data_IF_291574336886
#
_entry.id   IF_291574336886
#
_cell.length_a   1.000
_cell.length_b   1.000
_cell.length_c   1.000
_cell.angle_alpha   90.00
_cell.angle_beta   90.00
_cell.angle_gamma   90.00
#
_symmetry.space_group_name_H-M   'P 1'
#
loop_
_entity.id
_entity.type
_entity.pdbx_description
1 polymer ?
#
# COMPACT_ATOMS: atom_id res chain seq x y z
N UNK A 1 10.59 12.29 13.79
CA UNK A 1 9.31 12.11 13.49
C UNK A 1 8.42 12.14 14.83
N UNK A 2 7.64 12.93 14.66
CA UNK A 2 6.47 13.45 15.86
C UNK A 2 5.38 12.14 15.92
N UNK A 3 4.53 11.58 16.92
CA UNK A 3 2.98 11.15 16.51
C UNK A 3 2.11 12.25 16.62
N UNK A 4 1.39 11.99 15.99
CA UNK A 4 0.10 12.89 15.92
C UNK A 4 -0.96 12.35 17.46
N UNK A 5 -0.91 11.48 17.85
CA UNK A 5 -1.65 11.27 18.92
C UNK A 5 -0.84 10.85 20.40
N UNK A 6 -1.28 11.61 21.66
CA UNK A 6 -0.65 12.11 22.47
C UNK A 6 -1.03 10.40 23.40
N UNK A 7 -0.44 10.71 24.52
CA UNK A 7 -0.68 9.55 25.44
C UNK A 7 -1.89 9.80 26.44
N UNK A 8 -2.31 10.96 26.18
CA UNK A 8 -3.65 11.24 26.80
C UNK A 8 -4.83 10.91 25.43
N UNK A 9 -4.44 10.41 24.62
CA UNK A 9 -5.54 10.15 23.57
C UNK A 9 -6.01 11.07 22.79
N UNK A 10 -5.28 12.50 22.72
CA UNK A 10 -5.42 14.13 22.27
C UNK A 10 -4.55 13.79 20.93
N UNK A 11 -4.51 14.81 20.12
CA UNK A 11 -4.03 15.09 18.96
C UNK A 11 -2.60 16.02 19.61
N UNK A 12 -1.53 16.10 19.00
CA UNK A 12 -0.32 17.42 19.34
C UNK A 12 -1.42 18.79 18.82
N UNK A 13 -1.17 19.99 19.79
CA UNK A 13 -1.80 21.10 19.43
C UNK A 13 -0.91 21.24 18.44
N UNK A 14 0.69 21.09 18.08
CA UNK A 14 1.52 21.47 16.34
C UNK A 14 0.84 21.11 15.53
N UNK A 15 0.35 19.91 15.39
CA UNK A 15 -0.36 19.77 13.91
C UNK A 15 -2.04 19.95 13.76
N UNK A 16 -2.59 20.39 15.15
CA UNK A 16 -4.24 20.70 14.49
C UNK A 16 -4.17 21.39 13.59
N UNK A 17 -5.49 21.58 12.65
CA UNK A 17 -5.48 22.31 11.80
C UNK A 17 -5.80 21.44 10.37
N UNK A 18 -6.03 22.05 9.62
CA UNK A 18 -6.61 21.46 7.88
C UNK A 18 -5.26 21.53 7.41
N UNK A 19 -5.44 20.55 6.81
CA UNK A 19 -3.89 20.21 5.48
C UNK A 19 -4.30 19.48 4.66
N UNK A 20 -3.18 20.30 3.09
CA UNK A 20 -3.80 19.44 1.92
C UNK A 20 -3.16 19.02 1.13
N UNK A 21 -3.04 17.53 0.99
CA UNK A 21 -1.60 17.14 0.41
C UNK A 21 -1.62 17.84 -0.59
N UNK A 22 -0.42 17.49 -1.15
CA UNK A 22 0.20 17.67 -2.47
C UNK A 22 0.12 16.82 -3.69
N UNK A 23 -0.88 16.75 -4.19
CA UNK A 23 -0.41 15.83 -5.45
C UNK A 23 -1.49 14.46 -5.78
N UNK A 24 -1.57 14.49 -4.39
CA UNK A 24 -2.86 13.57 -3.66
C UNK A 24 -4.92 13.69 -3.71
N UNK A 25 -4.95 15.28 -3.58
CA UNK A 25 -6.22 15.29 -3.42
C UNK A 25 -7.03 15.09 -1.79
N UNK A 26 -6.00 14.84 -0.89
CA UNK A 26 -6.72 14.93 0.48
C UNK A 26 -6.63 15.90 1.23
N UNK A 27 -7.49 15.68 2.23
CA UNK A 27 -7.59 17.32 3.28
C UNK A 27 -7.45 16.10 4.51
N UNK A 28 -6.85 16.62 5.38
CA UNK A 28 -6.80 16.53 6.72
C UNK A 28 -7.07 16.88 7.65
N UNK A 29 -8.43 17.04 8.39
CA UNK A 29 -8.68 17.52 10.02
C UNK A 29 -8.66 17.36 10.50
N UNK A 30 -7.47 18.01 11.39
CA UNK A 30 -6.96 17.16 12.56
C UNK A 30 -7.34 18.25 13.71
N UNK A 31 -8.42 17.94 14.58
CA UNK A 31 -8.51 18.49 16.34
C UNK A 31 -7.99 17.42 16.85
N UNK A 32 -8.72 18.22 18.39
CA UNK A 32 -8.62 17.27 19.75
C UNK A 32 -8.99 16.02 19.83
N UNK A 33 -9.67 15.32 19.07
CA UNK A 33 -10.37 14.43 19.13
C UNK A 33 -9.60 13.31 18.03
N UNK A 34 -9.06 13.57 16.61
CA UNK A 34 -8.54 12.87 15.89
C UNK A 34 -8.11 13.48 14.71
N UNK A 35 -8.33 12.70 13.69
CA UNK A 35 -7.55 12.97 11.97
C UNK A 35 -8.92 12.44 11.45
N UNK A 36 -10.10 13.60 10.81
CA UNK A 36 -10.28 13.27 9.54
C UNK A 36 -10.31 13.39 8.31
N UNK A 37 -10.10 12.62 7.12
CA UNK A 37 -9.79 12.44 6.46
C UNK A 37 -10.78 13.06 5.03
N UNK A 38 -10.56 14.07 4.19
CA UNK A 38 -11.40 14.48 3.38
C UNK A 38 -10.69 14.12 1.67
N UNK A 39 -11.54 13.76 0.73
CA UNK A 39 -10.94 13.80 -0.24
C UNK A 39 -12.07 14.74 -1.60
N UNK A 40 -10.80 15.23 -1.76
CA UNK A 40 -11.30 16.75 -2.33
C UNK A 40 -11.05 16.70 -4.20
N UNK A 41 -11.76 17.20 -4.69
CA UNK A 41 -12.08 17.29 -5.90
C UNK A 41 -13.42 18.19 -6.99
N UNK A 42 -13.68 17.99 -8.00
CA UNK A 42 -15.22 18.45 -8.13
C UNK A 42 -15.93 18.61 -7.05
N UNK A 43 -16.10 17.22 -6.29
CA UNK A 43 -17.40 17.05 -5.62
C UNK A 43 -16.10 16.66 -4.10
N UNK A 44 -16.36 17.21 -3.02
CA UNK A 44 -15.31 16.60 -2.07
C UNK A 44 -16.41 16.18 -0.84
N UNK A 45 -15.79 15.03 -0.77
CA UNK A 45 -16.58 13.67 0.35
C UNK A 45 -15.51 13.33 1.58
N UNK A 46 -16.67 13.39 2.45
CA UNK A 46 -15.49 12.34 3.66
C UNK A 46 -15.76 10.46 3.12
N UNK A 47 -14.63 10.16 2.67
CA UNK A 47 -14.68 8.51 2.25
C UNK A 47 -15.15 7.94 3.47
N UNK A 48 -15.90 6.64 3.50
CA UNK A 48 -16.30 5.67 4.31
C UNK A 48 -14.86 5.59 5.49
N UNK A 49 -15.08 5.24 6.73
CA UNK A 49 -13.89 4.95 7.36
C UNK A 49 -13.92 2.84 6.93
N UNK A 50 -12.88 2.59 6.65
CA UNK A 50 -12.39 1.31 6.55
C UNK A 50 -12.94 0.36 7.32
N UNK A 51 -13.21 -0.81 7.18
CA UNK A 51 -13.24 -1.87 8.36
C UNK A 51 -12.58 -2.84 7.32
N UNK A 52 -11.20 -3.75 8.16
CA UNK A 52 -10.44 -4.28 7.89
C UNK A 52 -9.19 -3.80 6.72
N UNK A 53 -7.79 -4.84 7.16
CA UNK A 53 -6.92 -4.51 6.63
C UNK A 53 -6.32 -3.67 5.40
N UNK A 54 -7.30 -4.14 4.53
CA UNK A 54 -6.95 -3.96 3.11
C UNK A 54 -7.51 -2.78 2.65
N UNK A 55 -8.61 -2.40 3.18
CA UNK A 55 -9.97 -1.06 3.47
C UNK A 55 -8.36 -0.07 4.26
N UNK A 56 -7.92 -0.24 5.51
CA UNK A 56 -7.44 0.49 6.19
C UNK A 56 -6.22 1.33 5.41
N UNK A 57 -5.65 0.79 4.71
CA UNK A 57 -4.48 1.23 3.87
C UNK A 57 -5.29 2.23 2.53
N UNK A 58 -6.18 2.11 2.34
CA UNK A 58 -7.42 2.97 1.56
C UNK A 58 -8.03 4.16 2.20
N UNK A 59 -7.96 4.19 3.60
CA UNK A 59 -8.41 4.94 4.68
C UNK A 59 -7.06 5.60 5.72
N UNK A 60 -6.18 5.54 5.16
CA UNK A 60 -4.89 6.41 5.72
C UNK A 60 -4.93 7.03 6.82
N UNK A 61 -5.39 6.88 7.77
CA UNK A 61 -5.10 7.70 9.23
C UNK A 61 -4.11 7.57 9.53
N UNK A 62 -2.88 8.93 9.06
CA UNK A 62 -1.87 9.06 9.61
C UNK A 62 -1.36 9.59 10.47
N UNK A 63 -0.75 9.04 11.47
CA UNK A 63 -0.12 8.63 13.02
C UNK A 63 1.21 9.81 13.16
N UNK A 64 1.64 9.82 12.31
CA UNK A 64 3.27 10.52 12.14
C UNK A 64 3.06 11.97 11.26
N UNK A 65 3.95 13.42 11.76
CA UNK A 65 4.08 14.09 11.25
C UNK A 65 5.43 14.71 11.82
N UNK A 66 5.88 15.85 10.94
CA UNK A 66 7.36 16.12 10.10
C UNK A 66 7.14 17.65 10.23
N UNK A 67 7.08 18.96 10.36
CA UNK A 67 6.94 19.70 10.31
C UNK A 67 8.16 20.32 9.33
N UNK A 68 8.38 20.90 8.10
CA UNK A 68 9.00 21.11 7.13
C UNK A 68 9.72 22.88 7.34
N UNK A 69 10.60 23.25 7.86
CA UNK A 69 11.40 24.24 8.61
C UNK A 69 11.41 24.96 7.41
N UNK A 70 10.78 26.42 8.33
CA UNK A 70 10.54 27.50 7.21
C UNK A 70 9.34 27.57 6.34
N UNK A 71 8.37 26.54 6.68
CA UNK A 71 7.48 26.97 5.53
C UNK A 71 5.88 26.16 6.65
N UNK A 72 4.80 26.14 6.50
CA UNK A 72 3.47 26.23 6.54
C UNK A 72 3.04 24.50 6.06
N UNK A 73 4.22 23.90 5.75
CA UNK A 73 4.17 21.83 5.64
C UNK A 73 4.83 21.37 6.54
N UNK A 74 4.00 19.85 6.46
CA UNK A 74 4.48 19.04 6.86
C UNK A 74 4.11 17.74 6.14
N UNK A 75 5.23 17.02 6.44
CA UNK A 75 5.09 15.15 5.96
C UNK A 75 4.40 14.64 6.98
N UNK A 76 2.96 13.72 6.25
CA UNK A 76 2.65 12.69 7.42
C UNK A 76 2.76 11.37 6.66
N UNK A 77 2.98 10.47 7.50
CA UNK A 77 3.09 9.18 7.42
C UNK A 77 2.36 7.90 8.04
N UNK A 78 1.68 7.13 7.75
CA UNK A 78 1.31 6.10 8.36
C UNK A 78 2.03 5.44 9.41
N UNK A 79 2.96 4.61 9.07
CA UNK A 79 3.86 3.82 9.77
C UNK A 79 5.08 5.27 9.53
N UNK A 80 6.53 5.00 10.77
CA UNK A 80 7.40 5.50 9.91
C UNK A 80 8.36 5.29 8.58
N UNK A 81 8.73 5.69 7.94
CA UNK A 81 9.74 5.81 6.81
C UNK A 81 8.67 4.72 5.72
N UNK A 82 7.48 5.14 5.61
CA UNK A 82 6.47 4.92 4.57
C UNK A 82 7.10 6.03 3.78
N UNK A 83 6.14 6.14 2.22
CA UNK A 83 6.45 7.03 1.26
C UNK A 83 5.98 8.33 1.74
N UNK A 84 7.01 9.62 1.62
CA UNK A 84 6.54 10.99 2.02
C UNK A 84 5.51 11.54 1.56
N UNK A 85 4.27 11.78 2.18
CA UNK A 85 3.68 12.98 1.78
C UNK A 85 3.27 14.04 2.61
N UNK A 86 3.89 15.14 1.46
CA UNK A 86 3.82 16.74 1.79
C UNK A 86 2.01 17.25 1.95
N UNK A 87 2.03 17.95 2.88
CA UNK A 87 0.31 18.69 3.00
C UNK A 87 1.71 20.08 3.21
N UNK A 88 0.43 21.22 2.97
CA UNK A 88 0.32 22.20 3.05
C UNK A 88 -1.07 22.92 3.94
N UNK A 89 -0.30 23.62 4.79
CA UNK A 89 -1.71 24.11 6.10
C UNK A 89 -2.37 25.18 5.09
N UNK A 90 -4.02 24.83 5.39
CA UNK A 90 -4.56 25.72 4.85
C UNK A 90 -5.58 26.64 6.68
N UNK A 91 -6.04 27.52 6.15
CA UNK A 91 -6.62 28.61 6.62
C UNK A 91 -7.52 27.69 7.17
N UNK A 92 -8.63 27.42 7.30
CA UNK A 92 -9.84 26.87 6.95
C UNK A 92 -10.39 25.82 5.58
N UNK A 93 -10.94 24.53 6.24
CA UNK A 93 -11.86 23.41 5.70
C UNK A 93 -12.60 24.29 4.77
N UNK A 94 -12.37 23.78 3.39
CA UNK A 94 -12.63 24.09 2.03
C UNK A 94 -14.25 24.25 2.13
N UNK A 95 -15.50 25.30 2.23
CA UNK A 95 -16.67 25.13 2.46
C UNK A 95 -17.58 23.99 1.58
N UNK A 96 -16.85 23.33 0.32
CA UNK A 96 -17.17 22.35 -0.14
C UNK A 96 -17.30 21.02 0.33
N UNK A 97 -16.60 20.88 1.28
CA UNK A 97 -15.82 19.84 2.13
C UNK A 97 -16.93 19.94 3.33
N UNK A 98 -17.62 21.07 3.50
CA UNK A 98 -18.61 20.86 5.07
C UNK A 98 -19.64 20.56 4.29
N UNK A 99 -20.09 20.93 3.03
CA UNK A 99 -21.59 20.91 2.30
C UNK A 99 -22.13 18.63 2.61
N UNK A 100 -23.20 19.03 2.23
CA UNK A 100 -23.67 17.69 2.39
C UNK A 100 -23.01 17.19 0.78
N UNK A 101 -22.61 15.87 0.76
CA UNK A 101 -21.70 15.22 -0.65
C UNK A 101 -23.19 15.26 -1.57
N UNK A 102 -23.26 15.79 -2.65
CA UNK A 102 -23.90 15.00 -3.98
C UNK A 102 -23.74 13.70 -4.47
N UNK A 103 -24.38 13.12 -4.14
CA UNK A 103 -24.59 11.78 -4.11
C UNK A 103 -25.71 11.17 -5.84
N UNK A 104 -25.75 11.56 -6.30
CA UNK A 104 -26.78 11.59 -7.58
C UNK A 104 -25.79 10.91 -8.66
N UNK A 105 -26.04 10.39 -9.54
CA UNK A 105 -24.88 9.25 -10.61
C UNK A 105 -23.89 10.34 -11.17
N UNK A 106 -24.76 11.66 -11.77
CA UNK A 106 -23.88 12.26 -12.13
C UNK A 106 -23.02 12.92 -11.39
N UNK A 107 -23.26 13.50 -10.40
CA UNK A 107 -22.11 13.80 -9.07
C UNK A 107 -20.97 12.88 -8.75
N UNK A 108 -21.40 11.34 -8.80
CA UNK A 108 -20.04 10.48 -8.56
C UNK A 108 -19.69 10.20 -9.79
N UNK A 109 -20.07 10.28 -11.33
CA UNK A 109 -19.16 10.13 -12.19
C UNK A 109 -18.54 11.04 -12.39
N UNK A 110 -18.51 12.51 -12.02
CA UNK A 110 -18.23 13.86 -12.43
C UNK A 110 -16.67 13.73 -10.96
N UNK A 111 -17.26 12.66 -9.83
CA UNK A 111 -15.91 12.92 -8.75
C UNK A 111 -14.83 11.86 -9.31
N UNK A 112 -15.54 10.57 -10.04
CA UNK A 112 -14.45 9.71 -10.60
C UNK A 112 -13.84 10.16 -11.94
N UNK A 113 -14.38 10.62 -12.30
CA UNK A 113 -13.33 11.33 -13.53
C UNK A 113 -12.63 12.08 -13.12
N UNK A 114 -12.56 13.24 -12.23
CA UNK A 114 -11.79 14.38 -11.85
C UNK A 114 -11.32 13.89 -10.67
N UNK A 115 -10.85 12.68 -10.61
CA UNK A 115 -9.72 11.66 -9.98
C UNK A 115 -9.00 10.95 -10.60
N UNK A 116 -9.26 10.49 -11.73
CA UNK A 116 -8.48 9.82 -12.87
C UNK A 116 -7.78 10.90 -13.74
N UNK A 117 -8.31 12.59 -13.96
CA UNK A 117 -8.01 13.22 -14.53
C UNK A 117 -6.57 13.62 -14.03
N UNK A 118 -7.26 13.80 -12.41
CA UNK A 118 -5.91 14.65 -11.86
C UNK A 118 -4.90 13.77 -10.82
N UNK A 119 -4.95 12.80 -10.56
CA UNK A 119 -4.39 12.02 -9.99
C UNK A 119 -4.04 10.41 -10.54
N UNK A 120 -4.53 9.59 -11.76
CA UNK A 120 -4.55 8.59 -12.80
C UNK A 120 -2.50 9.26 -13.23
N UNK A 121 -1.30 8.68 -12.93
CA UNK A 121 -0.20 8.89 -13.13
C UNK A 121 -0.14 8.17 -14.63
N UNK A 122 -0.54 6.93 -15.12
CA UNK A 122 -0.02 6.36 -16.19
C UNK A 122 -1.06 6.65 -17.54
N UNK A 123 -1.58 7.23 -17.93
CA UNK A 123 -2.54 7.63 -19.24
C UNK A 123 -1.40 7.21 -20.31
N UNK A 124 -0.12 7.59 -20.44
CA UNK A 124 0.74 7.76 -21.66
C UNK A 124 1.44 6.23 -21.59
N UNK A 125 1.17 5.41 -20.42
CA UNK A 125 2.07 4.00 -20.43
C UNK A 125 0.66 2.88 -20.79
N UNK A 126 -0.44 3.23 -20.73
CA UNK A 126 -1.52 2.49 -20.61
C UNK A 126 -2.39 2.28 -22.02
N UNK A 127 -2.90 1.10 -22.37
CA UNK A 127 -3.62 1.34 -23.36
C UNK A 127 -4.53 2.94 -23.51
N UNK A 128 -4.66 3.39 -24.66
CA UNK A 128 -5.07 4.41 -24.75
C UNK A 128 -6.79 4.27 -25.26
N UNK A 129 -7.46 5.50 -24.95
CA UNK A 129 -8.75 5.22 -24.71
C UNK A 129 -9.55 5.74 -23.75
N UNK A 130 -8.99 6.50 -23.07
CA UNK A 130 -9.32 7.10 -21.88
C UNK A 130 -10.67 8.30 -22.18
N UNK A 131 -10.56 8.59 -23.29
CA UNK A 131 -11.28 10.20 -23.40
C UNK A 131 -12.56 9.39 -24.36
N UNK A 132 -12.70 8.16 -24.92
CA UNK A 132 -13.24 7.86 -25.53
C UNK A 132 -14.18 6.98 -24.19
N UNK A 133 -13.78 5.95 -23.15
CA UNK A 133 -14.77 5.60 -21.96
C UNK A 133 -14.51 6.95 -21.21
N UNK A 134 -14.52 8.23 -21.13
CA UNK A 134 -14.80 9.30 -20.50
C UNK A 134 -16.44 9.62 -21.20
N UNK A 135 -16.60 9.46 -22.20
CA UNK A 135 -17.15 10.04 -23.04
C UNK A 135 -18.72 8.86 -23.27
N UNK A 136 -18.51 7.80 -23.04
CA UNK A 136 -19.24 6.66 -23.05
C UNK A 136 -19.69 6.70 -21.75
N UNK A 137 -19.06 6.84 -20.29
CA UNK A 137 -19.27 7.15 -18.99
C UNK A 137 -20.38 8.01 -19.02
N UNK A 138 -20.24 9.74 -19.98
CA UNK A 138 -21.13 10.62 -19.60
C UNK A 138 -22.17 10.27 -20.17
N UNK A 139 -22.00 9.58 -21.34
CA UNK A 139 -23.08 9.38 -22.14
C UNK A 139 -24.49 8.22 -21.64
N UNK A 140 -24.14 7.20 -20.24
CA UNK A 140 -24.90 6.45 -19.79
C UNK A 140 -25.63 7.33 -18.66
N UNK A 141 -25.17 8.29 -18.12
CA UNK A 141 -25.11 8.91 -16.83
C UNK A 141 -27.15 9.40 -16.95
N UNK A 142 -27.69 9.14 -16.08
CA UNK A 142 -29.18 9.99 -15.75
C UNK A 142 -30.12 9.55 -14.62
N UNK A 143 -30.12 10.95 -14.08
CA UNK A 143 -30.85 10.76 -12.31
C UNK A 143 -31.58 10.10 -12.21
N UNK A 144 -32.12 8.78 -13.08
CA UNK A 144 -32.97 7.85 -12.70
C UNK A 144 -31.83 6.49 -12.58
N UNK A 145 -31.01 6.58 -12.80
CA UNK A 145 -30.12 5.43 -12.77
C UNK A 145 -30.03 5.11 -10.94
N UNK A 146 -29.91 3.72 -10.77
CA UNK A 146 -29.96 2.93 -9.31
C UNK A 146 -28.48 2.71 -9.49
N UNK A 147 -28.07 2.12 -8.46
CA UNK A 147 -26.57 1.44 -7.85
C UNK A 147 -25.81 0.60 -8.52
N UNK A 148 -26.72 -0.36 -9.33
CA UNK A 148 -25.88 -1.59 -9.87
C UNK A 148 -26.19 -0.46 -11.52
N UNK A 149 -26.81 -0.39 -12.33
CA UNK A 149 -26.38 0.39 -13.37
C UNK A 149 -25.42 1.90 -13.20
N UNK A 150 -25.40 2.37 -12.43
CA UNK A 150 -24.20 3.11 -11.70
C UNK A 150 -22.82 2.13 -12.32
N UNK A 151 -22.76 1.09 -10.91
CA UNK A 151 -21.61 0.24 -10.63
C UNK A 151 -21.36 0.12 -12.19
N UNK A 152 -22.01 -0.48 -13.27
CA UNK A 152 -21.77 -1.28 -13.99
C UNK A 152 -21.05 -0.29 -15.28
N UNK A 153 -21.61 1.33 -15.13
CA UNK A 153 -21.07 2.12 -16.13
C UNK A 153 -19.54 2.66 -15.70
N UNK A 154 -19.40 2.98 -14.09
CA UNK A 154 -17.85 2.66 -14.00
C UNK A 154 -17.37 1.68 -13.71
N UNK A 155 -17.52 0.23 -13.77
CA UNK A 155 -17.25 -0.88 -14.28
C UNK A 155 -16.25 -0.63 -15.48
N UNK A 156 -17.45 -0.28 -16.49
CA UNK A 156 -17.41 -0.20 -18.01
C UNK A 156 -15.99 0.49 -18.27
N UNK A 157 -15.90 1.68 -17.55
CA UNK A 157 -14.72 2.34 -17.50
C UNK A 157 -12.90 1.96 -17.43
N UNK A 158 -13.46 1.74 -16.20
CA UNK A 158 -12.31 0.52 -15.77
C UNK A 158 -11.96 -0.76 -16.89
N UNK A 159 -12.73 -1.05 -17.89
CA UNK A 159 -12.17 -2.43 -18.40
C UNK A 159 -11.15 -1.65 -19.91
N UNK A 160 -9.97 -2.92 -19.89
CA UNK A 160 -9.08 -2.57 -20.58
C UNK A 160 -8.18 -1.73 -20.43
N UNK A 161 -8.28 -1.18 -18.67
CA UNK A 161 -7.22 -0.14 -18.21
C UNK A 161 -5.89 -0.82 -18.29
N UNK A 162 -6.03 -1.91 -18.15
CA UNK A 162 -4.91 -2.88 -17.81
C UNK A 162 -3.79 -2.31 -17.04
N UNK A 163 -4.29 -1.98 -15.39
CA UNK A 163 -3.95 -1.53 -14.08
C UNK A 163 -4.32 -2.63 -13.01
N UNK A 164 -3.30 -2.99 -12.35
CA UNK A 164 -3.54 -4.11 -11.40
C UNK A 164 -3.79 -3.15 -10.07
N UNK A 165 -3.11 -2.03 -10.08
CA UNK A 165 -3.23 -0.87 -9.04
C UNK A 165 -4.58 0.05 -9.16
N UNK A 166 -5.17 0.12 -10.41
CA UNK A 166 -5.96 0.62 -10.15
C UNK A 166 -7.51 -0.14 -9.98
N UNK A 167 -8.47 0.02 -8.68
CA UNK A 167 -9.25 -0.54 -8.51
C UNK A 167 -10.26 0.61 -8.71
N UNK A 168 -11.40 0.19 -8.49
CA UNK A 168 -12.87 0.33 -8.20
C UNK A 168 -13.95 -0.63 -7.08
N UNK A 169 -13.79 -0.37 -5.97
CA UNK A 169 -14.80 -0.45 -5.00
C UNK A 169 -15.83 -0.24 -4.72
N UNK A 170 -16.76 -0.91 -3.93
CA UNK A 170 -17.93 -0.38 -3.96
C UNK A 170 -18.73 -1.38 -3.24
N UNK A 171 -19.83 -0.94 -2.64
CA UNK A 171 -21.06 -1.40 -2.22
C UNK A 171 -22.25 -1.32 -3.20
N UNK A 172 -22.77 -2.85 -3.32
CA UNK A 172 -24.14 -2.48 -4.43
C UNK A 172 -25.02 -3.65 -3.84
N UNK A 173 -26.63 -3.24 -3.65
CA UNK A 173 -27.28 -3.78 -3.24
C UNK A 173 -26.71 -4.79 -1.14
N UNK A 174 -26.12 -3.95 -1.09
CA UNK A 174 -25.36 -4.43 0.35
C UNK A 174 -24.30 -5.70 0.23
N UNK A 175 -23.68 -5.40 -1.28
CA UNK A 175 -22.71 -6.55 -1.37
C UNK A 175 -21.43 -5.71 -1.77
N UNK A 176 -20.16 -6.21 -1.44
CA UNK A 176 -18.81 -5.61 -1.61
C UNK A 176 -18.63 -6.04 -3.37
N UNK A 177 -18.33 -5.51 -3.95
CA UNK A 177 -17.79 -4.99 -5.65
C UNK A 177 -16.72 -4.99 -6.02
N UNK A 178 -15.63 -4.91 -6.63
CA UNK A 178 -14.15 -5.18 -6.56
C UNK A 178 -14.63 -5.09 -8.65
N UNK A 179 -14.00 -4.09 -8.99
CA UNK A 179 -12.97 -4.08 -10.54
C UNK A 179 -11.81 -3.41 -10.34
N UNK A 180 -11.33 -4.86 -10.76
CA UNK A 180 -9.73 -4.89 -11.37
C UNK A 180 -9.18 -5.25 -12.42
N UNK A 181 -8.18 -4.71 -13.33
CA UNK A 181 -8.17 -4.88 -14.74
C UNK A 181 -6.50 -5.61 -14.31
N UNK A 182 -5.33 -5.55 -15.63
CA UNK A 182 -4.20 -5.77 -15.58
C UNK A 182 -3.34 -6.59 -14.98
N UNK A 183 -4.49 -7.52 -14.51
CA UNK A 183 -3.53 -8.77 -13.69
C UNK A 183 -2.60 -10.12 -14.53
N UNK A 184 -2.70 -9.68 -15.82
CA UNK A 184 -2.01 -10.72 -16.85
C UNK A 184 -2.79 -12.22 -16.99
N UNK A 185 -2.07 -12.88 -17.58
CA UNK A 185 -2.78 -13.91 -18.01
C UNK A 185 -2.52 -14.86 -17.21
N UNK A 186 -1.54 -15.12 -16.30
CA UNK A 186 -1.68 -16.11 -15.47
C UNK A 186 -2.22 -16.39 -14.41
N UNK A 187 -2.74 -15.14 -13.82
CA UNK A 187 -3.88 -15.08 -12.16
C UNK A 187 -5.29 -15.33 -12.71
N UNK A 188 -5.62 -15.20 -13.80
CA UNK A 188 -7.03 -15.47 -14.16
C UNK A 188 -7.12 -16.74 -14.88
N UNK A 189 -6.05 -17.21 -15.33
CA UNK A 189 -5.92 -19.25 -15.25
C UNK A 189 -5.82 -19.63 -14.14
N UNK A 190 -5.58 -19.54 -13.31
CA UNK A 190 -5.21 -20.04 -12.17
C UNK A 190 -6.54 -19.49 -11.09
N UNK A 191 -7.12 -19.03 -11.49
CA UNK A 191 -8.42 -18.85 -10.69
C UNK A 191 -9.78 -19.63 -11.74
N UNK A 192 -9.48 -19.78 -12.35
CA UNK A 192 -10.46 -20.84 -13.25
C UNK A 192 -9.98 -21.79 -13.30
N UNK A 193 -9.38 -22.23 -12.58
CA UNK A 193 -9.04 -23.79 -12.27
C UNK A 193 -9.33 -24.08 -10.93
N UNK A 194 -9.57 -25.53 -11.01
CA UNK A 194 -10.40 -26.23 -9.42
C UNK A 194 -9.53 -25.54 -8.31
N UNK A 195 -10.11 -25.30 -7.24
CA UNK A 195 -9.36 -24.70 -5.88
C UNK A 195 -8.40 -23.21 -6.06
N UNK A 196 -8.97 -22.93 -7.57
CA UNK A 196 -8.53 -21.61 -7.39
C UNK A 196 -6.91 -21.37 -7.32
N UNK A 197 -6.40 -19.93 -7.20
CA UNK A 197 -5.36 -19.21 -6.15
C UNK A 197 -5.25 -20.12 -4.99
N UNK A 198 -5.73 -20.04 -4.14
CA UNK A 198 -5.48 -21.06 -2.87
C UNK A 198 -4.74 -22.72 -2.89
N UNK A 199 -5.38 -23.41 -4.02
CA UNK A 199 -4.94 -24.56 -4.26
C UNK A 199 -3.60 -24.36 -4.86
N UNK A 200 -3.33 -23.44 -5.74
CA UNK A 200 -2.21 -23.64 -6.55
C UNK A 200 -0.89 -22.47 -5.68
N UNK A 201 -1.56 -21.80 -4.91
CA UNK A 201 -0.47 -21.31 -3.58
C UNK A 201 0.09 -22.68 -2.96
N UNK A 202 -0.47 -23.06 -2.38
CA UNK A 202 -0.37 -24.60 -1.49
C UNK A 202 0.23 -25.56 -2.09
N UNK A 203 0.35 -25.75 -3.51
CA UNK A 203 0.98 -27.03 -4.14
C UNK A 203 2.54 -26.27 -4.75
N UNK A 204 2.32 -24.98 -4.91
CA UNK A 204 3.38 -24.24 -5.08
C UNK A 204 4.39 -24.76 -3.62
N UNK A 205 4.04 -24.05 -2.32
CA UNK A 205 5.01 -24.13 -1.45
C UNK A 205 5.07 -25.70 -1.15
N UNK A 206 4.64 -26.66 -0.83
CA UNK A 206 4.52 -28.19 -0.88
C UNK A 206 5.63 -28.94 -2.12
N UNK A 207 5.49 -28.19 -3.28
CA UNK A 207 6.73 -28.53 -4.03
C UNK A 207 8.12 -27.91 -3.80
N UNK A 208 8.31 -26.55 -3.93
CA UNK A 208 9.12 -25.70 -3.40
C UNK A 208 9.76 -26.50 -1.99
N UNK A 209 8.86 -26.54 -0.95
CA UNK A 209 9.86 -27.56 0.20
C UNK A 209 9.67 -28.63 -0.09
N UNK A 210 9.18 -29.56 -0.96
CA UNK A 210 9.95 -30.83 -1.47
C UNK A 210 10.92 -30.72 -1.87
N UNK A 211 11.40 -30.44 -3.01
CA UNK A 211 12.42 -29.59 -3.70
C UNK A 211 13.55 -29.72 -2.77
N UNK A 212 13.35 -28.22 -1.81
CA UNK A 212 14.62 -28.32 -0.80
C UNK A 212 15.23 -29.49 -0.21
N UNK A 213 14.12 -30.51 0.37
CA UNK A 213 14.29 -31.61 1.32
C UNK A 213 14.34 -31.14 2.50
N UNK A 214 15.22 -31.85 3.11
CA UNK A 214 15.49 -31.41 4.90
C UNK A 214 15.97 -30.27 4.86
N UNK A 215 16.70 -29.29 3.95
CA UNK A 215 16.92 -27.80 4.15
C UNK A 215 15.94 -27.22 4.34
N UNK A 216 14.53 -27.63 3.65
CA UNK A 216 13.60 -26.70 4.10
C UNK A 216 12.88 -25.93 5.48
N UNK A 217 12.72 -24.83 5.33
CA UNK A 217 12.87 -23.83 6.00
C UNK A 217 11.61 -22.98 6.41
N UNK A 218 10.68 -22.73 7.39
CA UNK A 218 9.63 -21.66 6.48
C UNK A 218 9.47 -20.57 7.72
N UNK A 219 8.63 -19.41 7.58
CA UNK A 219 8.24 -18.73 8.67
C UNK A 219 7.61 -17.45 8.17
N UNK A 220 7.11 -16.62 9.20
CA UNK A 220 5.81 -16.27 9.12
C UNK A 220 4.85 -16.91 8.26
N UNK A 221 3.90 -17.66 9.25
CA UNK A 221 2.82 -18.26 8.72
C UNK A 221 3.10 -19.01 7.64
N UNK A 222 4.30 -19.37 6.83
CA UNK A 222 4.57 -20.29 5.61
C UNK A 222 4.54 -18.93 4.34
N UNK A 223 4.65 -17.79 4.49
CA UNK A 223 4.67 -16.62 3.74
C UNK A 223 6.62 -16.45 2.84
N UNK A 224 7.46 -17.17 4.00
CA UNK A 224 8.88 -17.35 3.74
C UNK A 224 8.98 -18.83 3.89
N UNK A 225 9.90 -19.01 2.51
CA UNK A 225 10.15 -20.29 2.12
C UNK A 225 11.78 -20.02 2.21
N UNK A 226 12.76 -21.08 2.25
CA UNK A 226 14.31 -21.08 2.31
C UNK A 226 14.56 -22.60 2.28
N UNK A 227 16.33 -22.47 1.80
CA UNK A 227 16.80 -23.68 2.26
C UNK A 227 17.71 -23.90 0.86
N UNK A 228 18.58 -24.81 1.21
CA UNK A 228 19.65 -25.15 -0.18
C UNK A 228 19.06 -25.86 -0.67
N UNK A 229 20.21 -25.86 -2.66
CA UNK A 229 20.21 -26.31 -3.65
C UNK A 229 21.48 -26.87 -3.85
N UNK A 230 20.72 -28.26 -4.11
CA UNK A 230 22.30 -29.22 -4.38
C UNK A 230 23.68 -29.08 -3.12
N UNK A 231 23.38 -28.53 -1.79
CA UNK A 231 24.60 -28.05 -0.96
C UNK A 231 25.11 -27.21 -1.85
N UNK A 232 24.81 -26.05 -2.52
CA UNK A 232 25.60 -24.80 -3.09
C UNK A 232 24.92 -24.00 -3.18
N UNK A 233 23.72 -23.28 -3.45
CA UNK A 233 22.95 -22.43 -3.41
C UNK A 233 22.32 -22.36 -2.85
N UNK A 234 21.81 -21.41 -1.70
CA UNK A 234 20.93 -21.02 -0.65
C UNK A 234 19.75 -19.99 -1.86
N UNK A 235 18.23 -20.82 -1.25
CA UNK A 235 17.29 -20.86 -2.02
C UNK A 235 15.92 -19.63 -0.86
N UNK A 236 15.53 -18.60 -1.23
CA UNK A 236 14.93 -17.94 -0.38
C UNK A 236 13.71 -17.38 -1.34
N UNK A 237 12.45 -17.58 -0.76
CA UNK A 237 11.15 -17.54 -1.61
C UNK A 237 10.62 -16.48 -0.22
N UNK A 238 9.96 -15.50 -0.78
CA UNK A 238 9.06 -14.25 -0.36
C UNK A 238 7.73 -13.96 -0.58
N UNK A 239 6.48 -14.26 -0.61
CA UNK A 239 5.35 -14.54 -1.25
C UNK A 239 5.07 -13.43 -0.64
N UNK A 240 4.70 -12.71 0.15
CA UNK A 240 4.49 -11.41 0.51
C UNK A 240 5.15 -10.86 1.30
N UNK A 241 5.14 -9.41 1.33
CA UNK A 241 6.25 -8.69 2.32
C UNK A 241 5.02 -7.81 3.27
N UNK A 242 4.47 -9.10 4.18
CA UNK A 242 3.71 -8.51 5.76
C UNK A 242 2.93 -9.72 5.62
N UNK A 243 2.28 -9.56 6.91
CA UNK A 243 1.63 -10.60 7.53
C UNK A 243 2.37 -11.72 8.47
N UNK A 244 3.52 -11.36 9.20
CA UNK A 244 4.26 -12.52 9.53
C UNK A 244 4.12 -13.00 11.05
N UNK A 245 2.67 -11.67 11.61
CA UNK A 245 2.78 -12.35 13.23
C UNK A 245 1.05 -12.52 12.95
N UNK A 246 0.57 -13.34 13.78
CA UNK A 246 -1.06 -13.10 13.99
C UNK A 246 -1.84 -11.67 14.42
N UNK A 247 -0.69 -10.49 14.23
CA UNK A 247 -1.95 -9.70 15.26
C UNK A 247 -2.07 -9.02 14.12
N UNK A 248 -3.71 -8.26 14.71
CA UNK A 248 -4.88 -7.91 14.20
C UNK A 248 -4.24 -6.33 14.09
N UNK A 249 -3.73 -5.89 15.22
CA UNK A 249 -3.94 -4.10 15.39
C UNK A 249 -2.58 -3.36 14.06
N UNK A 250 -3.00 -3.79 13.17
CA UNK A 250 -2.53 -2.91 12.05
C UNK A 250 -2.24 -1.83 11.60
N UNK A 251 -0.81 -1.26 11.65
CA UNK A 251 -0.37 -0.04 11.28
C UNK A 251 -0.22 0.27 12.74
N UNK A 252 -0.16 -0.44 14.00
CA UNK A 252 0.34 0.18 14.89
C UNK A 252 2.04 0.29 14.92
N UNK A 253 2.61 1.33 16.06
CA UNK A 253 4.20 0.86 16.36
C UNK A 253 4.50 -0.74 16.60
N UNK A 254 3.54 -1.24 17.51
CA UNK A 254 3.57 -3.00 17.72
C UNK A 254 3.82 -3.67 16.72
N UNK A 255 2.66 -3.72 15.75
CA UNK A 255 2.35 -4.16 14.75
C UNK A 255 3.77 -4.30 14.04
N UNK A 256 4.05 -2.63 13.58
CA UNK A 256 5.18 -2.78 12.59
C UNK A 256 6.29 -3.11 12.72
N UNK A 257 6.85 -2.96 14.26
CA UNK A 257 8.53 -3.65 14.78
C UNK A 257 7.93 -5.50 15.03
N UNK A 258 6.52 -5.48 15.54
CA UNK A 258 6.55 -7.22 15.11
C UNK A 258 6.94 -7.80 13.87
N UNK A 259 6.47 -7.29 12.96
CA UNK A 259 6.24 -7.80 11.50
C UNK A 259 7.82 -7.33 11.17
N UNK A 260 8.36 -6.25 11.10
CA UNK A 260 9.81 -6.43 10.86
C UNK A 260 10.76 -6.98 11.69
N UNK A 261 10.88 -7.17 13.04
CA UNK A 261 11.69 -8.22 13.77
C UNK A 261 11.31 -9.83 13.22
N UNK A 262 9.91 -10.20 12.89
CA UNK A 262 10.04 -11.68 12.45
C UNK A 262 10.05 -11.80 10.69
N UNK A 263 10.11 -10.89 10.21
CA UNK A 263 11.17 -10.38 8.47
C UNK A 263 12.78 -10.82 9.20
N UNK A 264 13.17 -10.14 9.82
CA UNK A 264 14.38 -9.99 10.15
C UNK A 264 15.20 -11.01 10.76
N UNK A 265 14.15 -11.66 11.43
CA UNK A 265 14.66 -13.08 12.14
C UNK A 265 14.53 -14.36 11.38
N UNK A 266 13.98 -14.57 10.29
CA UNK A 266 13.92 -15.46 9.36
C UNK A 266 14.88 -15.27 8.67
N UNK A 267 15.19 -13.65 7.98
CA UNK A 267 16.00 -13.59 6.59
C UNK A 267 17.58 -13.85 7.54
N UNK A 268 18.03 -13.77 8.82
CA UNK A 268 18.91 -14.03 9.83
C UNK A 268 19.50 -15.13 9.78
N UNK A 269 18.65 -16.24 9.87
CA UNK A 269 18.38 -17.78 9.63
C UNK A 269 18.63 -18.32 7.92
N UNK A 270 18.12 -17.59 7.55
CA UNK A 270 17.99 -17.72 6.02
C UNK A 270 20.05 -17.60 5.65
N UNK A 271 20.36 -16.23 6.08
CA UNK A 271 21.56 -15.84 5.32
C UNK A 271 23.00 -16.78 6.43
N UNK A 272 22.14 -17.31 7.83
CA UNK A 272 23.32 -18.03 8.55
C UNK A 272 23.11 -19.49 7.60
N UNK A 273 22.25 -20.13 7.37
CA UNK A 273 21.98 -21.57 6.70
C UNK A 273 22.74 -21.18 5.06
N UNK A 274 23.05 -19.75 4.48
CA UNK A 274 23.93 -19.95 3.15
C UNK A 274 25.21 -19.53 3.58
N UNK A 275 26.12 -19.51 4.63
CA UNK A 275 27.19 -18.98 4.94
C UNK A 275 27.83 -19.98 4.00
N UNK A 276 29.18 -19.72 3.41
CA UNK A 276 29.80 -20.17 2.56
C UNK A 276 29.07 -21.00 1.46
N UNK A 277 28.14 -20.55 0.82
CA UNK A 277 27.69 -21.18 -0.10
C UNK A 277 28.05 -20.15 -1.55
N UNK A 278 27.98 -20.45 -2.66
CA UNK A 278 28.33 -20.00 -3.68
C UNK A 278 27.39 -19.08 -4.18
N UNK A 279 26.18 -18.76 -4.07
CA UNK A 279 25.42 -17.55 -4.10
C UNK A 279 23.71 -18.04 -3.57
N UNK A 280 23.12 -16.61 -4.08
CA UNK A 280 21.55 -16.92 -3.42
C UNK A 280 20.67 -16.98 -4.87
N UNK A 281 19.79 -17.76 -4.91
CA UNK A 281 18.15 -17.45 -5.60
C UNK A 281 17.48 -16.30 -4.43
N UNK A 282 16.83 -15.29 -4.56
CA UNK A 282 15.82 -14.64 -4.10
C UNK A 282 14.58 -14.92 -5.86
N UNK A 283 13.85 -15.59 -5.04
CA UNK A 283 12.34 -16.07 -5.80
C UNK A 283 11.25 -14.91 -5.16
N UNK A 284 10.81 -13.92 -6.24
CA UNK A 284 9.88 -12.83 -6.09
C UNK A 284 8.51 -13.33 -7.18
N UNK A 285 8.94 -14.42 -7.76
CA UNK A 285 7.85 -14.83 -8.69
C UNK A 285 6.22 -14.60 -8.57
N UNK A 286 6.11 -15.22 -7.25
CA UNK A 286 4.97 -14.99 -6.85
C UNK A 286 4.71 -13.92 -5.83
N UNK A 287 5.58 -12.93 -5.83
CA UNK A 287 5.33 -11.71 -4.39
C UNK A 287 4.54 -10.74 -4.85
N UNK A 288 4.06 -11.08 -4.06
CA UNK A 288 2.39 -10.21 -3.76
C UNK A 288 2.45 -8.46 -3.39
N UNK A 289 3.88 -7.88 -3.50
CA UNK A 289 4.23 -6.35 -2.53
C UNK A 289 3.39 -6.74 -1.30
N UNK A 290 3.15 -5.82 -0.72
CA UNK A 290 2.82 -5.57 0.77
C UNK A 290 3.56 -3.99 1.40
N UNK A 291 4.52 -4.50 2.37
CA UNK A 291 4.20 -3.11 3.47
C UNK A 291 5.82 -2.58 2.74
N UNK A 292 6.03 -1.29 2.47
CA UNK A 292 7.02 -0.62 1.97
C UNK A 292 8.55 -1.27 2.45
N UNK A 293 8.37 -1.11 4.06
CA UNK A 293 9.25 -1.17 4.78
C UNK A 293 10.38 -2.29 4.84
N UNK A 294 9.27 -3.51 4.31
CA UNK A 294 9.90 -5.05 4.34
C UNK A 294 10.65 -5.26 2.65
N UNK A 295 9.42 -4.20 1.62
CA UNK A 295 10.32 -4.31 0.49
C UNK A 295 11.64 -3.56 0.78
N UNK A 296 12.12 -2.66 1.27
CA UNK A 296 13.34 -1.79 1.30
C UNK A 296 14.25 -2.80 2.54
N UNK A 297 13.87 -3.56 3.16
CA UNK A 297 14.70 -4.46 4.15
C UNK A 297 14.84 -5.29 3.22
N UNK A 298 14.72 -6.28 2.55
CA UNK A 298 15.40 -7.17 1.68
C UNK A 298 16.67 -6.98 1.20
N UNK A 299 16.47 -6.07 0.05
CA UNK A 299 17.50 -5.75 -0.82
C UNK A 299 19.00 -5.48 0.09
N UNK A 300 18.98 -4.79 1.18
CA UNK A 300 19.79 -4.01 1.93
C UNK A 300 20.47 -5.24 3.19
N UNK A 301 20.17 -5.95 2.94
CA UNK A 301 21.00 -7.61 3.50
C UNK A 301 22.21 -7.98 2.53
N UNK A 302 22.60 -7.81 0.96
CA UNK A 302 22.86 -7.90 0.32
C UNK A 302 23.88 -6.87 -0.47
N UNK A 303 23.58 -5.48 0.30
CA UNK A 303 24.42 -4.63 0.23
C UNK A 303 25.02 -3.99 1.41
N UNK A 304 26.55 -3.93 0.88
CA UNK A 304 27.89 -3.39 1.61
C UNK A 304 27.57 -2.30 2.47
N UNK A 305 27.46 -0.97 1.38
CA UNK A 305 27.05 0.45 1.55
C UNK A 305 25.69 0.65 1.48
N UNK A 306 24.82 1.95 2.03
CA UNK A 306 24.02 2.95 1.81
C UNK A 306 23.68 3.00 0.52
N UNK A 307 22.97 2.57 -0.42
CA UNK A 307 22.68 3.01 -2.06
C UNK A 307 21.23 3.71 -1.94
N UNK A 308 21.04 4.22 -3.34
CA UNK A 308 19.50 4.55 -3.61
C UNK A 308 19.04 3.75 -4.50
N UNK A 309 17.78 2.80 -3.46
CA UNK A 309 17.21 1.91 -4.76
C UNK A 309 16.51 2.15 -5.56
N UNK A 310 15.98 3.44 -5.22
CA UNK A 310 14.28 3.97 -6.29
C UNK A 310 14.18 5.28 -5.51
N UNK A 311 13.71 6.33 -6.22
CA UNK A 311 13.07 7.46 -5.98
C UNK A 311 11.48 7.38 -6.34
N UNK A 312 10.67 8.19 -5.66
CA UNK A 312 9.11 8.05 -5.35
C UNK A 312 9.34 9.44 -6.14
N UNK A 313 8.17 10.34 -6.86
CA UNK A 313 7.64 11.26 -6.67
C UNK A 313 6.20 11.30 -7.68
N UNK A 314 5.11 11.57 -6.87
CA UNK A 314 3.72 11.93 -7.02
C UNK A 314 3.44 13.14 -7.76
N UNK A 315 2.92 13.10 -9.10
CA UNK A 315 1.95 14.53 -9.61
C UNK A 315 2.13 15.62 -8.98
N UNK A 316 2.65 16.74 -9.12
CA UNK A 316 2.23 17.76 -8.34
C UNK A 316 2.66 18.05 -6.95
N UNK A 317 3.34 16.99 -6.08
CA UNK A 317 3.97 17.06 -4.68
C UNK A 317 5.23 18.37 -4.97
N UNK A 318 5.85 18.89 -5.79
CA UNK A 318 6.52 19.60 -5.33
C UNK A 318 7.53 19.30 -4.67
N UNK A 319 7.58 18.29 -4.43
CA UNK A 319 9.14 17.67 -3.95
C UNK A 319 10.26 17.30 -4.89
N UNK A 320 11.76 17.76 -4.85
CA UNK A 320 12.30 17.03 -5.17
C UNK A 320 12.49 15.23 -4.86
N UNK A 321 12.70 14.54 -5.78
CA UNK A 321 12.23 13.04 -5.56
C UNK A 321 12.78 12.65 -4.24
N UNK A 322 11.73 11.78 -3.49
CA UNK A 322 11.97 11.11 -2.33
C UNK A 322 13.24 10.21 -2.09
N UNK A 323 14.42 10.79 -1.65
CA UNK A 323 15.65 9.61 -1.53
C UNK A 323 15.02 8.56 -0.36
N UNK A 324 15.20 7.43 -0.86
CA UNK A 324 14.76 6.39 0.24
C UNK A 324 16.47 5.57 0.61
N UNK A 325 16.85 6.01 1.09
CA UNK A 325 18.28 5.23 1.52
C UNK A 325 17.91 3.60 2.01
N UNK A 326 18.53 2.89 1.55
CA UNK A 326 18.54 1.46 1.84
C UNK A 326 19.33 0.90 3.36
N UNK A 327 19.07 1.34 4.52
CA UNK A 327 19.32 0.79 5.63
C UNK A 327 18.10 1.56 6.78
N UNK A 328 18.16 0.82 7.98
CA UNK A 328 17.73 1.02 8.92
C UNK A 328 19.30 0.70 10.23
N UNK A 329 18.94 0.95 11.01
CA UNK A 329 20.72 0.55 11.80
C UNK A 329 20.30 -0.75 11.74
N UNK A 330 21.95 -1.53 11.98
CA UNK A 330 22.23 -2.41 12.79
C UNK A 330 22.12 -2.69 13.88
N UNK A 331 20.83 -3.28 14.55
CA UNK A 331 21.03 -3.81 15.53
C UNK A 331 22.47 -4.76 15.93
N UNK A 332 23.70 -4.30 16.51
CA UNK A 332 24.18 -5.31 17.32
C UNK A 332 23.94 -6.09 18.41
N UNK A 333 23.39 -7.50 18.17
CA UNK A 333 23.47 -7.94 19.56
C UNK A 333 24.97 -8.41 19.79
N UNK A 334 25.11 -7.68 20.72
CA UNK A 334 26.80 -7.95 21.79
C UNK A 334 26.26 -9.15 22.37
N UNK A 335 26.84 -10.58 21.78
CA UNK A 335 26.95 -11.87 22.61
C UNK A 335 28.05 -11.47 23.99
N UNK A 336 27.36 -11.14 24.92
CA UNK A 336 28.24 -11.46 26.01
C UNK A 336 28.67 -12.44 26.62
N UNK A 337 29.70 -12.45 26.24
CA UNK A 337 30.72 -13.74 26.82
C UNK A 337 30.80 -13.29 27.87
N UNK A 338 29.93 -14.92 28.77
CA UNK A 338 29.88 -14.89 30.40
C UNK A 338 31.47 -15.80 30.18
N UNK A 339 32.30 -15.41 30.94
CA UNK A 339 33.81 -15.87 31.77
C UNK A 339 33.19 -17.26 32.43
#
# INVERSE_FOLDING_TARGET
MQSIARSDGSTDPAVRGIWRSRGYGWLLEIDEAGVIRHQEGTTCYRPPLARGTQSEMDSARYRYFRALPGSKAAIFQLLEGDTNVVFDRLPALPAACSAPTDRTPGAVAAAFLDHFERHYAFFDRRPPGFAARRAALRAKMHPGMDEAQLWDALAAFMEGLSDSHTKLLGEVDGERRRVQDGQGETLPRIRAREGGEPAWLGALIAQTTAKLGKSARTAGGGRIVWGVIDGRVGYLQVFVMGGFTERSDFATPEWAEAEMAAFQDALEQAMSDFAGLDGVIVDLSNNRGGWDQIAKAQPARFLDTVQTGFTTRARGSGLLRSLIPSRPPRVRVSQGRST
#
